data_IF_769355237635
#
_entry.id   IF_769355237635
#
_cell.length_a   1.000
_cell.length_b   1.000
_cell.length_c   1.000
_cell.angle_alpha   90.00
_cell.angle_beta   90.00
_cell.angle_gamma   90.00
#
_symmetry.space_group_name_H-M   'P 1'
#
loop_
_entity.id
_entity.type
_entity.pdbx_description
1 polymer ?
#
# COMPACT_ATOMS: atom_id res chain seq x y z
N UNK A 1 39.16 -4.89 1.76
CA UNK A 1 38.93 -6.33 2.13
C UNK A 1 38.47 -7.03 0.83
N UNK A 2 38.54 -8.50 0.28
CA UNK A 2 38.09 -8.98 -0.65
C UNK A 2 36.30 -8.78 -0.53
N UNK A 3 35.81 -8.21 -1.54
CA UNK A 3 33.91 -8.26 -1.84
C UNK A 3 33.49 -9.68 -1.80
N UNK A 4 32.38 -9.50 -1.15
CA UNK A 4 31.90 -10.50 -1.11
C UNK A 4 31.24 -10.84 -2.19
N UNK A 5 30.84 -12.07 -3.03
CA UNK A 5 30.40 -12.70 -4.27
C UNK A 5 30.58 -11.72 -5.46
N UNK A 6 31.96 -11.23 -5.07
CA UNK A 6 32.68 -10.59 -6.63
C UNK A 6 32.07 -8.63 -6.74
N UNK A 7 30.68 -8.59 -6.38
CA UNK A 7 29.90 -7.12 -6.05
C UNK A 7 29.71 -6.26 -4.94
N UNK A 8 29.50 -7.14 -3.32
CA UNK A 8 29.08 -6.57 -2.45
C UNK A 8 30.10 -6.26 -1.40
N UNK A 9 30.42 -5.04 -1.18
CA UNK A 9 31.79 -4.43 -0.33
C UNK A 9 31.50 -5.25 1.34
N UNK A 10 32.86 -5.10 1.36
CA UNK A 10 33.17 -5.67 3.04
C UNK A 10 33.55 -4.18 4.01
N UNK A 11 32.99 -4.44 5.20
CA UNK A 11 33.39 -3.25 6.22
C UNK A 11 35.27 -3.37 5.99
N UNK A 12 35.46 -1.75 5.45
CA UNK A 12 37.06 -1.99 5.71
C UNK A 12 36.73 -1.18 6.62
N UNK A 13 38.52 -0.44 6.60
CA UNK A 13 38.63 0.54 7.84
C UNK A 13 38.15 1.75 7.52
N UNK A 14 37.42 2.18 6.68
CA UNK A 14 36.59 3.13 6.54
C UNK A 14 35.29 3.49 7.01
N UNK A 15 34.70 1.76 7.57
CA UNK A 15 33.38 1.11 7.31
C UNK A 15 32.42 2.11 8.77
N UNK A 16 33.63 1.89 10.17
CA UNK A 16 33.32 2.80 11.00
C UNK A 16 33.27 3.90 11.43
N UNK A 17 34.13 4.64 10.45
CA UNK A 17 33.95 6.51 10.74
C UNK A 17 32.55 6.53 10.32
N UNK A 18 32.47 6.20 8.82
CA UNK A 18 31.36 6.28 8.24
C UNK A 18 30.00 6.03 9.18
N UNK A 19 30.01 5.20 9.51
CA UNK A 19 29.05 4.39 10.68
C UNK A 19 28.62 5.43 11.66
N UNK A 20 29.72 6.33 12.43
CA UNK A 20 29.29 6.64 13.48
C UNK A 20 29.08 8.43 13.07
N UNK A 21 29.58 8.50 11.59
CA UNK A 21 28.94 9.79 10.70
C UNK A 21 27.49 10.05 10.36
N UNK A 22 27.01 9.11 9.87
CA UNK A 22 25.61 8.79 9.77
C UNK A 22 24.59 8.75 10.79
N UNK A 23 25.54 8.03 12.23
CA UNK A 23 24.58 7.97 13.53
C UNK A 23 24.66 9.39 13.73
N UNK A 24 25.62 10.28 13.98
CA UNK A 24 25.41 10.96 14.58
C UNK A 24 24.72 12.29 13.74
N UNK A 25 24.62 12.45 12.18
CA UNK A 25 23.73 13.11 11.80
C UNK A 25 22.19 12.78 11.67
N UNK A 26 22.03 11.27 11.64
CA UNK A 26 20.62 11.01 12.84
C UNK A 26 20.36 11.34 13.24
N UNK A 27 21.27 11.11 14.85
CA UNK A 27 20.74 11.75 16.34
C UNK A 27 20.91 13.22 16.25
N UNK A 28 21.51 14.04 15.12
CA UNK A 28 21.39 15.64 15.25
C UNK A 28 19.78 15.89 14.49
N UNK A 29 19.67 15.31 13.46
CA UNK A 29 18.49 14.99 12.48
C UNK A 29 17.51 14.99 13.46
N UNK A 30 16.87 14.00 14.65
CA UNK A 30 15.90 13.18 15.13
C UNK A 30 16.15 14.25 16.45
N UNK A 31 16.77 14.98 16.93
CA UNK A 31 17.14 15.99 18.05
C UNK A 31 16.46 17.56 17.78
N UNK A 32 16.96 18.29 16.69
CA UNK A 32 16.29 19.58 15.39
C UNK A 32 14.92 19.00 15.39
N UNK A 33 14.27 17.76 15.27
CA UNK A 33 12.64 17.56 15.01
C UNK A 33 12.26 17.58 16.16
N UNK A 34 13.10 16.76 17.09
CA UNK A 34 11.92 17.15 18.48
C UNK A 34 12.19 18.66 19.18
N UNK A 35 13.15 19.50 18.76
CA UNK A 35 12.93 20.78 19.23
C UNK A 35 12.29 21.57 18.12
N UNK A 36 12.08 21.44 17.09
CA UNK A 36 10.86 22.47 16.49
C UNK A 36 9.71 21.78 16.71
N UNK A 37 8.85 22.47 17.43
CA UNK A 37 7.16 22.11 17.13
C UNK A 37 6.78 22.30 15.60
N UNK A 38 5.98 21.97 15.47
CA UNK A 38 6.23 20.87 14.17
C UNK A 38 4.79 22.26 12.96
N UNK A 39 6.05 22.62 12.28
CA UNK A 39 5.17 23.50 10.76
C UNK A 39 4.46 22.29 9.87
N UNK A 40 3.29 22.46 9.60
CA UNK A 40 2.43 21.91 8.91
C UNK A 40 3.71 21.72 7.11
N UNK A 41 3.82 20.22 7.41
CA UNK A 41 4.33 19.56 5.89
C UNK A 41 3.38 19.23 5.17
N UNK A 42 3.05 20.29 3.94
CA UNK A 42 2.72 19.94 2.72
C UNK A 42 3.59 18.22 2.29
N UNK A 43 2.66 17.59 2.14
CA UNK A 43 3.26 16.13 1.67
C UNK A 43 2.61 14.87 2.13
N UNK A 44 1.20 13.89 2.45
CA UNK A 44 0.97 13.58 2.39
C UNK A 44 0.97 12.52 4.03
N UNK A 45 -0.17 11.75 4.34
CA UNK A 45 -0.30 11.42 5.94
C UNK A 45 0.75 10.74 6.40
N UNK A 46 1.88 10.93 6.49
CA UNK A 46 2.77 10.68 7.05
C UNK A 46 3.34 10.84 8.78
N UNK A 47 3.63 9.83 9.26
CA UNK A 47 3.78 10.12 11.04
C UNK A 47 3.99 11.38 11.65
N UNK A 48 4.36 12.31 10.61
CA UNK A 48 4.24 13.43 11.36
C UNK A 48 2.93 14.50 11.90
N UNK A 49 2.07 13.91 10.69
CA UNK A 49 0.77 14.49 10.47
C UNK A 49 -0.64 13.74 11.74
N UNK A 50 -0.35 12.52 11.70
CA UNK A 50 -1.56 11.65 12.91
C UNK A 50 -0.41 10.94 13.95
N UNK A 51 -0.55 11.40 14.91
CA UNK A 51 0.14 10.87 16.14
C UNK A 51 0.05 9.60 16.47
N UNK A 52 -1.28 8.59 16.43
CA UNK A 52 -1.24 7.16 16.24
C UNK A 52 -1.07 6.09 15.36
N UNK A 53 -0.51 4.89 15.41
CA UNK A 53 -0.91 3.82 14.29
C UNK A 53 -1.82 3.78 13.86
N UNK A 54 -2.89 3.68 14.54
CA UNK A 54 -4.43 3.39 14.18
C UNK A 54 -4.72 4.37 13.32
N UNK A 55 -4.62 5.73 13.32
CA UNK A 55 -5.05 6.90 13.20
C UNK A 55 -4.49 6.71 11.18
N UNK A 56 -3.51 6.23 10.98
CA UNK A 56 -2.50 5.79 9.41
C UNK A 56 -3.39 5.19 8.86
N UNK A 57 -3.73 4.02 9.73
CA UNK A 57 -4.58 2.87 9.20
C UNK A 57 -5.90 3.14 8.90
N UNK A 58 -6.77 3.76 9.35
CA UNK A 58 -7.76 3.78 9.17
C UNK A 58 -8.03 4.65 7.51
N UNK A 59 -9.34 4.18 7.23
CA UNK A 59 -9.65 5.18 5.92
C UNK A 59 -9.38 7.23 6.29
N UNK A 60 -8.70 7.72 5.55
CA UNK A 60 -8.41 8.98 6.01
C UNK A 60 -9.49 9.85 5.31
N UNK A 61 -10.12 10.99 6.10
CA UNK A 61 -10.73 12.12 5.46
C UNK A 61 -9.78 12.66 3.85
N UNK A 62 -10.95 12.79 2.81
CA UNK A 62 -10.31 13.15 1.83
C UNK A 62 -10.61 15.18 1.87
N UNK A 63 -9.21 15.54 1.70
CA UNK A 63 -9.19 16.87 1.29
C UNK A 63 -10.35 17.11 -0.11
N UNK A 64 -10.90 18.49 0.07
CA UNK A 64 -11.36 19.54 -1.00
C UNK A 64 -11.21 19.32 -2.41
N UNK A 65 -9.79 18.71 -2.70
CA UNK A 65 -9.00 18.65 -3.55
C UNK A 65 -9.27 17.72 -5.17
N UNK A 66 -9.81 18.10 -5.80
CA UNK A 66 -9.82 16.86 -6.55
C UNK A 66 -9.27 16.14 -7.38
N UNK A 67 -8.15 15.97 -6.88
CA UNK A 67 -7.05 14.66 -6.87
C UNK A 67 -7.12 14.47 -5.39
N UNK A 68 -7.39 14.84 -4.47
CA UNK A 68 -7.54 13.58 -3.40
C UNK A 68 -7.39 12.58 -3.49
N UNK A 69 -6.49 11.56 -3.08
CA UNK A 69 -7.10 10.26 -2.70
C UNK A 69 -6.33 9.49 -1.61
N UNK A 70 -6.63 8.53 -1.13
CA UNK A 70 -6.42 8.06 -0.30
C UNK A 70 -6.38 6.17 -0.53
N UNK A 71 -5.01 5.37 -0.75
CA UNK A 71 -5.28 3.91 -0.88
C UNK A 71 -4.56 3.12 -0.20
N UNK A 72 -4.67 1.87 -0.55
CA UNK A 72 -4.43 0.94 0.58
C UNK A 72 -4.14 -0.22 -0.78
N UNK A 73 -2.69 -1.32 -0.42
CA UNK A 73 -1.76 -1.49 -1.67
C UNK A 73 -1.40 -2.99 -1.01
N UNK A 74 -2.05 -4.17 -1.65
CA UNK A 74 -1.81 -5.32 -0.29
C UNK A 74 -0.87 -6.11 -1.47
N UNK A 75 0.16 -6.95 -1.17
CA UNK A 75 1.16 -8.15 -2.05
C UNK A 75 1.54 -8.94 -1.33
N UNK A 76 1.47 -10.52 -1.89
CA UNK A 76 1.44 -11.73 -1.26
C UNK A 76 2.00 -12.14 -2.20
N UNK A 77 2.94 -13.18 -1.87
CA UNK A 77 3.93 -14.14 -2.94
C UNK A 77 4.07 -15.56 -1.97
N UNK A 78 3.62 -16.46 -2.84
CA UNK A 78 4.09 -17.91 -1.73
C UNK A 78 4.89 -19.07 -2.44
N UNK A 79 5.71 -19.62 -1.60
CA UNK A 79 7.10 -20.57 -2.44
C UNK A 79 6.34 -21.34 -3.95
N UNK A 80 4.99 -21.83 -3.48
CA UNK A 80 4.36 -22.41 -4.39
C UNK A 80 3.91 -21.58 -5.53
N UNK A 81 4.06 -20.72 -5.47
CA UNK A 81 3.85 -19.63 -7.18
C UNK A 81 2.32 -19.49 -7.07
N UNK A 82 2.19 -19.14 -5.59
CA UNK A 82 0.56 -18.14 -5.64
C UNK A 82 0.98 -16.60 -5.33
N UNK A 83 0.66 -16.22 -6.33
CA UNK A 83 0.81 -14.70 -6.22
C UNK A 83 -0.61 -13.80 -5.92
N UNK A 84 -0.75 -13.18 -5.13
CA UNK A 84 -2.14 -12.28 -4.76
C UNK A 84 -1.50 -10.81 -4.77
N UNK A 85 -2.12 -9.68 -5.33
CA UNK A 85 -2.33 -8.18 -5.36
C UNK A 85 -3.84 -8.17 -5.14
N UNK A 86 -3.83 -7.36 -3.82
CA UNK A 86 -5.08 -6.34 -3.97
C UNK A 86 -4.80 -5.02 -4.07
N UNK A 87 -5.28 -4.03 -4.29
CA UNK A 87 -5.49 -2.06 -4.61
C UNK A 87 -6.73 -2.05 -4.08
N UNK A 88 -6.76 -0.90 -3.36
CA UNK A 88 -8.19 0.05 -3.49
C UNK A 88 -7.35 1.89 -2.74
N UNK A 89 -8.41 2.22 -3.68
CA UNK A 89 -8.29 3.93 -3.96
C UNK A 89 -9.35 4.69 -4.33
N UNK A 90 -9.64 5.35 -2.95
CA UNK A 90 -11.09 6.16 -2.40
C UNK A 90 -10.45 7.34 -3.03
N UNK A 91 -11.52 8.16 -3.63
CA UNK A 91 -11.39 9.20 -4.04
C UNK A 91 -12.52 9.94 -4.58
N UNK A 92 -12.93 11.29 -4.23
CA UNK A 92 -13.95 12.13 -4.11
C UNK A 92 -15.09 11.91 -5.00
N UNK A 93 -16.32 11.73 -3.89
CA UNK A 93 -17.42 11.53 -5.11
C UNK A 93 -18.05 10.15 -5.30
N UNK A 94 -17.69 8.91 -4.34
CA UNK A 94 -17.63 8.29 -4.49
C UNK A 94 -17.09 7.01 -5.59
N UNK A 95 -15.56 7.72 -6.10
CA UNK A 95 -15.03 6.87 -7.28
C UNK A 95 -14.31 6.44 -6.74
N UNK A 96 -13.72 5.16 -7.36
CA UNK A 96 -12.96 3.84 -6.43
C UNK A 96 -12.43 3.27 -7.12
N UNK A 97 -10.61 2.96 -7.28
CA UNK A 97 -10.23 2.27 -8.09
C UNK A 97 -9.48 0.77 -7.23
N UNK A 98 -10.05 -0.17 -7.66
CA UNK A 98 -10.21 -1.23 -7.28
C UNK A 98 -9.54 -1.78 -8.45
N UNK A 99 -8.08 -3.17 -7.87
CA UNK A 99 -7.42 -4.33 -8.28
C UNK A 99 -7.17 -5.28 -7.19
N UNK A 100 -8.02 -6.58 -7.70
CA UNK A 100 -7.53 -7.96 -7.14
C UNK A 100 -7.09 -9.01 -8.18
N UNK A 101 -6.18 -9.54 -7.82
CA UNK A 101 -5.29 -10.37 -9.08
C UNK A 101 -4.88 -11.54 -7.91
N UNK A 102 -5.24 -12.58 -8.16
CA UNK A 102 -5.26 -14.35 -7.50
C UNK A 102 -4.45 -15.57 -8.71
N UNK A 103 -3.16 -15.39 -8.65
CA UNK A 103 -2.84 -16.05 -8.98
C UNK A 103 -2.64 -17.80 -8.49
N UNK A 104 -2.90 -19.02 -9.48
CA UNK A 104 -2.81 -20.08 -8.77
C UNK A 104 -2.17 -20.74 -10.02
N UNK A 105 -1.41 -21.60 -9.67
CA UNK A 105 -0.02 -22.23 -10.70
C UNK A 105 -0.84 -22.86 -11.50
N UNK A 106 -1.79 -23.74 -10.89
CA UNK A 106 -2.57 -25.15 -12.00
C UNK A 106 -3.95 -23.97 -12.75
N UNK A 107 -4.56 -22.76 -12.17
CA UNK A 107 -5.72 -22.47 -12.72
C UNK A 107 -5.42 -20.83 -13.60
N UNK A 108 -4.31 -20.27 -13.82
CA UNK A 108 -4.17 -19.59 -13.72
C UNK A 108 -4.05 -18.16 -13.28
N UNK A 109 -4.10 -16.58 -14.06
CA UNK A 109 -4.49 -15.87 -13.23
C UNK A 109 -5.53 -15.05 -12.84
N UNK A 110 -6.63 -15.54 -11.99
CA UNK A 110 -8.10 -14.46 -11.58
C UNK A 110 -7.98 -13.05 -11.43
N UNK A 111 -8.88 -12.46 -11.68
CA UNK A 111 -9.10 -11.09 -11.68
C UNK A 111 -10.14 -10.79 -11.83
N UNK A 112 -10.88 -9.61 -11.36
CA UNK A 112 -12.34 -8.81 -10.99
C UNK A 112 -12.55 -8.74 -12.48
N UNK A 113 -14.36 -9.28 -12.46
CA UNK A 113 -14.76 -9.21 -14.02
C UNK A 113 -14.44 -8.24 -14.93
N UNK A 114 -14.64 -6.75 -14.35
CA UNK A 114 -14.23 -5.92 -15.37
C UNK A 114 -12.49 -5.15 -15.95
N UNK A 115 -11.49 -6.04 -15.33
CA UNK A 115 -10.40 -5.67 -15.32
C UNK A 115 -10.33 -5.48 -17.02
N UNK A 116 -9.62 -4.74 -17.67
CA UNK A 116 -8.76 -3.93 -17.15
C UNK A 116 -9.36 -2.83 -16.51
N UNK A 117 -10.42 -2.33 -16.28
CA UNK A 117 -11.36 -1.53 -16.09
C UNK A 117 -11.33 -1.60 -14.82
N UNK A 118 -10.62 -0.83 -13.65
CA UNK A 118 -10.83 -0.70 -12.17
C UNK A 118 -11.41 0.51 -11.73
N UNK A 119 -12.38 1.01 -12.58
CA UNK A 119 -13.24 2.14 -11.99
C UNK A 119 -14.19 1.55 -11.68
N UNK A 120 -15.01 1.37 -9.82
CA UNK A 120 -15.45 0.94 -9.58
C UNK A 120 -16.30 2.36 -8.88
N UNK A 121 -17.46 2.11 -8.42
CA UNK A 121 -18.36 3.15 -7.17
C UNK A 121 -18.67 2.27 -5.81
N UNK A 122 -18.35 3.19 -4.91
CA UNK A 122 -18.36 2.21 -3.54
C UNK A 122 -18.22 3.52 -2.39
N UNK A 123 -17.71 3.27 -1.58
CA UNK A 123 -18.30 4.26 0.13
C UNK A 123 -17.08 5.20 0.14
N UNK A 124 -17.60 6.31 0.22
CA UNK A 124 -17.11 7.36 0.82
C UNK A 124 -15.61 7.14 1.45
N UNK A 125 -16.06 6.29 3.15
CA UNK A 125 -15.87 6.11 4.07
C UNK A 125 -14.99 5.31 4.51
N UNK A 126 -15.25 4.16 3.76
CA UNK A 126 -14.15 2.61 3.66
C UNK A 126 -13.73 2.19 2.31
N UNK A 127 -13.03 1.35 2.20
CA UNK A 127 -12.15 0.81 1.33
C UNK A 127 -13.36 -0.41 0.85
N UNK A 128 -14.27 -0.38 0.29
CA UNK A 128 -15.28 -0.76 -0.06
C UNK A 128 -16.18 -0.72 -1.55
N UNK A 129 -16.23 -1.53 -2.44
CA UNK A 129 -16.62 -1.25 -3.94
C UNK A 129 -16.83 -2.20 -4.54
N UNK A 130 -18.10 -2.44 -5.04
CA UNK A 130 -18.16 -4.04 -5.99
C UNK A 130 -17.90 -5.33 -5.49
N UNK A 131 -18.06 -5.40 -4.18
CA UNK A 131 -17.77 -7.09 -3.57
C UNK A 131 -16.25 -6.88 -2.57
N UNK A 132 -15.45 -6.37 -3.16
CA UNK A 132 -14.24 -5.82 -2.18
C UNK A 132 -14.05 -5.36 -1.42
N UNK A 133 -13.95 -5.99 -0.30
CA UNK A 133 -14.02 -4.93 1.10
C UNK A 133 -12.56 -5.25 1.72
N UNK A 134 -11.80 -4.22 2.23
CA UNK A 134 -10.81 -4.06 2.43
C UNK A 134 -10.57 -3.43 3.84
N UNK A 135 -10.46 -4.15 5.26
CA UNK A 135 -10.58 -3.38 7.08
C UNK A 135 -9.42 -3.67 7.33
N UNK A 136 -8.61 -2.95 8.23
CA UNK A 136 -7.71 -3.22 9.45
C UNK A 136 -8.70 -3.40 10.24
N UNK A 137 -8.23 -4.86 11.42
CA UNK A 137 -8.76 -5.35 12.25
C UNK A 137 -7.64 -4.72 13.18
N UNK A 138 -6.25 -4.91 13.18
CA UNK A 138 -5.02 -4.55 14.15
C UNK A 138 -4.30 -3.75 13.61
N UNK A 139 -4.39 -2.47 14.30
CA UNK A 139 -3.30 -1.56 13.38
C UNK A 139 -1.48 -1.75 13.32
N UNK A 140 -1.48 -1.78 12.01
CA UNK A 140 0.22 -1.94 11.86
C UNK A 140 0.26 -3.66 11.64
N UNK A 141 -0.92 -4.36 11.71
CA UNK A 141 -0.34 -5.75 11.67
C UNK A 141 -1.04 -6.74 10.62
N UNK A 142 -2.68 -6.69 11.10
CA UNK A 142 -4.08 -7.97 10.22
C UNK A 142 -4.72 -6.63 9.89
N UNK A 143 -4.95 -7.33 8.59
CA UNK A 143 -5.55 -6.76 7.41
C UNK A 143 -6.77 -7.96 7.36
N UNK A 144 -8.24 -7.47 7.08
CA UNK A 144 -8.82 -8.69 6.48
C UNK A 144 -8.93 -7.88 4.94
N UNK A 145 -9.18 -8.63 4.12
CA UNK A 145 -9.23 -8.51 2.44
C UNK A 145 -10.85 -9.41 2.61
N UNK A 146 -11.62 -9.09 1.78
CA UNK A 146 -12.77 -10.22 1.61
C UNK A 146 -13.17 -9.58 0.21
N UNK A 147 -14.00 -10.49 -0.79
CA UNK A 147 -14.30 -10.47 -1.92
C UNK A 147 -15.51 -11.36 -2.39
N UNK A 148 -16.42 -11.02 -2.23
CA UNK A 148 -18.04 -10.99 -2.60
C UNK A 148 -18.46 -11.22 -3.91
N UNK A 149 -18.08 -12.36 -5.17
CA UNK A 149 -18.41 -11.83 -6.42
C UNK A 149 -17.84 -12.80 -7.42
N UNK A 150 -18.03 -13.06 -8.74
CA UNK A 150 -17.45 -13.57 -9.72
C UNK A 150 -16.21 -12.82 -10.31
N UNK A 151 -15.00 -13.67 -10.42
CA UNK A 151 -13.52 -13.86 -10.82
C UNK A 151 -13.55 -14.13 -12.37
N UNK A 152 -12.89 -13.45 -13.17
CA UNK A 152 -12.62 -13.81 -14.41
C UNK A 152 -11.13 -14.69 -14.59
N UNK A 153 -10.94 -15.30 -15.38
CA UNK A 153 -9.84 -15.82 -16.16
C UNK A 153 -8.99 -15.20 -16.91
N UNK A 154 -7.72 -14.52 -16.82
CA UNK A 154 -6.68 -13.78 -17.39
C UNK A 154 -6.96 -14.06 -18.85
N UNK A 155 -7.34 -13.68 -20.03
CA UNK A 155 -7.76 -13.90 -21.38
C UNK A 155 -9.19 -14.60 -21.54
N UNK A 156 -9.91 -14.08 -20.54
CA UNK A 156 -11.63 -14.13 -20.98
C UNK A 156 -11.80 -13.13 -21.00
N UNK A 157 -13.12 -13.30 -22.31
CA UNK A 157 -13.66 -11.75 -22.54
C UNK A 157 -14.40 -11.04 -21.38
N UNK A 158 -14.61 -9.57 -21.49
CA UNK A 158 -15.14 -8.84 -20.06
C UNK A 158 -16.52 -9.40 -20.26
N UNK A 159 -16.81 -9.45 -19.04
CA UNK A 159 -18.26 -10.37 -18.33
C UNK A 159 -18.94 -9.07 -18.51
N UNK A 160 -19.70 -8.47 -19.02
CA UNK A 160 -20.57 -7.97 -19.41
C UNK A 160 -21.85 -7.86 -18.08
N UNK A 161 -21.46 -7.62 -16.81
CA UNK A 161 -22.35 -7.66 -15.98
C UNK A 161 -23.45 -6.28 -16.56
N UNK A 162 -24.68 -6.58 -16.29
CA UNK A 162 -26.15 -5.63 -16.32
C UNK A 162 -26.15 -5.57 -14.80
N UNK A 163 -25.72 -4.03 -15.00
CA UNK A 163 -26.43 -2.82 -13.85
C UNK A 163 -27.64 -3.22 -13.37
#
# INVERSE_FOLDING_TARGET
PTRLLGSYSRPGVWFWPKVLLYYLFVKLRRWINDSGGGDEADGGATAKSLSTPEMMEFPQELSQHPKAFDSVYFSAASQNGHFFVAAAARRPCGVFNGILYIRIPNLGLLQLPRMPDSLMFGDDDQFVAEGLKITPLVPMSTWRLQYTGPMKLRGEPLSRHRV
#
